data_IF_358535058375
#
_entry.id   IF_358535058375
#
_cell.length_a   1.000
_cell.length_b   1.000
_cell.length_c   1.000
_cell.angle_alpha   90.00
_cell.angle_beta   90.00
_cell.angle_gamma   90.00
#
_symmetry.space_group_name_H-M   'P 1'
#
loop_
_entity.id
_entity.type
_entity.pdbx_description
1 polymer ?
#
# COMPACT_ATOMS: atom_id res chain seq x y z
N UNK A 1 -4.72 -11.41 11.14
CA UNK A 1 -4.89 -10.63 9.54
C UNK A 1 -5.81 -10.42 9.10
N UNK A 2 -6.36 -8.47 8.75
CA UNK A 2 -7.49 -8.30 7.89
C UNK A 2 -8.14 -9.05 7.32
N UNK A 3 -9.38 -9.59 7.63
CA UNK A 3 -10.35 -9.78 6.86
C UNK A 3 -10.08 -9.67 4.99
N UNK A 4 -11.11 -10.37 4.24
CA UNK A 4 -10.93 -9.92 2.97
C UNK A 4 -11.91 -10.23 2.52
N UNK A 5 -12.28 -9.36 1.50
CA UNK A 5 -13.71 -9.15 0.83
C UNK A 5 -13.39 -9.93 -0.27
N UNK A 6 -14.42 -10.52 -1.17
CA UNK A 6 -14.51 -11.08 -2.76
C UNK A 6 -14.82 -9.63 -3.69
N UNK A 7 -13.93 -9.65 -4.47
CA UNK A 7 -14.89 -8.45 -5.58
C UNK A 7 -15.31 -9.39 -6.99
N UNK A 8 -15.98 -8.58 -7.81
CA UNK A 8 -17.26 -9.61 -8.92
C UNK A 8 -16.31 -9.95 -9.68
N UNK A 9 -14.68 -9.78 -9.66
CA UNK A 9 -13.54 -10.37 -10.65
C UNK A 9 -13.26 -12.06 -10.00
N UNK A 10 -13.75 -12.02 -8.77
CA UNK A 10 -13.44 -13.53 -7.75
C UNK A 10 -12.09 -13.45 -7.26
N UNK A 11 -11.23 -11.61 -7.81
CA UNK A 11 -10.36 -11.64 -6.65
C UNK A 11 -10.39 -11.48 -4.86
N UNK A 12 -9.91 -11.80 -4.38
CA UNK A 12 -9.62 -11.33 -2.79
C UNK A 12 -9.15 -9.65 -2.29
N UNK A 13 -9.67 -9.33 -1.63
CA UNK A 13 -9.38 -7.57 -1.09
C UNK A 13 -8.94 -7.24 0.22
N UNK A 14 -7.71 -7.41 0.63
CA UNK A 14 -7.78 -6.88 1.91
C UNK A 14 -8.71 -5.81 2.13
N UNK A 15 -9.40 -6.10 3.82
CA UNK A 15 -10.44 -5.05 4.45
C UNK A 15 -9.59 -3.84 4.96
N UNK A 16 -8.28 -4.38 5.15
CA UNK A 16 -7.75 -2.94 5.67
C UNK A 16 -6.21 -2.94 5.03
N UNK A 17 -5.86 -1.47 4.17
CA UNK A 17 -4.70 -1.57 3.25
C UNK A 17 -4.15 0.28 4.10
N UNK A 18 -3.06 0.40 3.36
CA UNK A 18 -1.62 1.48 3.98
C UNK A 18 -2.69 2.49 2.56
N UNK A 19 -2.78 3.76 2.58
CA UNK A 19 -2.94 4.46 1.80
C UNK A 19 -1.49 5.80 2.03
N UNK A 20 -1.20 5.96 0.85
CA UNK A 20 0.33 6.50 0.90
C UNK A 20 -0.13 7.98 0.84
N UNK A 21 -1.52 8.86 0.66
CA UNK A 21 -1.95 10.21 0.09
C UNK A 21 -0.64 11.10 1.40
N UNK A 22 -0.37 12.03 0.82
CA UNK A 22 0.45 12.98 1.76
C UNK A 22 1.53 12.55 2.66
N UNK A 23 1.93 11.33 2.35
CA UNK A 23 3.36 10.36 3.31
C UNK A 23 4.15 11.40 2.31
N UNK A 24 5.41 11.97 3.25
CA UNK A 24 6.34 12.91 2.31
C UNK A 24 7.74 11.74 1.81
N UNK A 25 7.77 12.30 0.18
CA UNK A 25 8.19 11.01 -0.86
C UNK A 25 8.90 10.22 -0.72
N UNK A 26 10.39 10.78 0.68
CA UNK A 26 11.75 10.21 1.25
C UNK A 26 10.72 9.22 2.18
N UNK A 27 10.03 9.24 2.93
CA UNK A 27 9.48 8.47 3.96
C UNK A 27 8.32 7.21 3.10
N UNK A 28 7.99 7.58 2.32
CA UNK A 28 7.09 6.49 1.75
C UNK A 28 7.69 4.79 1.41
N UNK A 29 8.81 4.92 1.02
CA UNK A 29 9.17 3.82 1.15
C UNK A 29 9.50 2.71 2.59
N UNK A 30 9.72 3.34 3.01
CA UNK A 30 9.96 2.75 4.81
C UNK A 30 8.53 2.80 5.46
N UNK A 31 7.44 3.42 4.97
CA UNK A 31 5.78 2.84 5.19
C UNK A 31 5.29 2.58 4.75
N UNK A 32 5.52 1.58 3.73
CA UNK A 32 5.10 0.71 2.71
C UNK A 32 5.72 -0.36 3.37
N UNK A 33 7.08 -0.36 3.47
CA UNK A 33 8.29 -1.96 4.05
C UNK A 33 7.35 -2.16 5.20
N UNK A 34 7.55 -1.11 6.19
CA UNK A 34 7.01 -1.39 7.75
C UNK A 34 5.62 -2.00 7.74
N UNK A 35 4.53 -1.37 6.60
CA UNK A 35 3.50 -2.51 6.56
C UNK A 35 3.18 -3.80 5.68
N UNK A 36 4.13 -3.92 5.16
CA UNK A 36 4.45 -5.24 4.71
C UNK A 36 4.74 -6.14 5.59
N UNK A 37 5.79 -6.03 6.43
CA UNK A 37 6.71 -6.26 7.67
C UNK A 37 5.08 -6.64 9.12
N UNK A 38 4.53 -6.06 8.58
CA UNK A 38 3.39 -5.67 9.72
C UNK A 38 1.81 -6.59 9.22
N UNK A 39 1.89 -6.45 7.97
CA UNK A 39 1.61 -8.03 7.47
C UNK A 39 0.17 -7.18 6.37
N UNK A 40 0.69 -6.25 6.32
CA UNK A 40 -0.40 -5.39 5.26
C UNK A 40 0.28 -5.83 3.83
N UNK A 41 -1.14 -6.32 3.30
CA UNK A 41 -1.51 -7.00 1.22
C UNK A 41 -1.92 -5.88 0.72
N UNK A 42 -2.73 -4.88 1.41
CA UNK A 42 -3.04 -3.75 0.53
C UNK A 42 -2.24 -2.22 0.34
N UNK A 43 -1.81 -2.25 -0.32
CA UNK A 43 -1.43 -0.47 -0.78
C UNK A 43 -1.52 0.28 -1.44
N UNK A 44 -2.39 1.71 -1.22
CA UNK A 44 -3.41 2.56 -2.17
C UNK A 44 -2.51 3.64 -2.41
N UNK A 45 -2.02 3.71 -3.94
CA UNK A 45 -1.42 4.66 -4.37
C UNK A 45 -2.21 5.65 -5.34
N UNK A 46 -1.76 6.39 -6.17
CA UNK A 46 -2.06 6.89 -7.04
C UNK A 46 -1.03 8.38 -7.82
N UNK A 47 -0.84 8.13 -9.18
CA UNK A 47 0.58 8.88 -9.69
C UNK A 47 0.35 10.17 -9.17
N UNK A 48 -0.29 10.77 -8.94
CA UNK A 48 -0.34 12.58 -8.66
C UNK A 48 -0.05 12.41 -7.38
N UNK A 49 0.29 11.59 -6.45
CA UNK A 49 0.55 11.28 -5.18
C UNK A 49 2.41 11.96 -5.11
N UNK A 50 2.78 11.66 -6.24
CA UNK A 50 4.22 11.98 -5.92
C UNK A 50 5.00 11.71 -5.14
N UNK A 51 4.16 10.44 -4.20
CA UNK A 51 5.13 9.59 -3.89
C UNK A 51 6.93 8.90 -4.57
N UNK A 52 7.86 9.37 -4.39
CA UNK A 52 8.94 8.47 -5.20
C UNK A 52 9.18 7.10 -4.51
N UNK A 53 8.11 6.26 -5.61
CA UNK A 53 9.25 5.15 -5.87
C UNK A 53 10.28 4.80 -6.75
N UNK A 54 11.54 5.67 -5.77
CA UNK A 54 12.56 5.42 -6.36
C UNK A 54 12.74 3.53 -6.31
N UNK A 55 13.16 3.24 -7.87
CA UNK A 55 13.54 1.60 -8.37
C UNK A 55 14.78 1.81 -7.23
N UNK A 56 14.82 0.78 -6.08
CA UNK A 56 15.59 0.00 -5.56
C UNK A 56 16.30 -0.25 -6.58
N UNK A 57 17.20 -0.69 -6.94
CA UNK A 57 17.95 -1.62 -7.61
C UNK A 57 18.49 -2.62 -7.17
#
# INVERSE_FOLDING_TARGET
MAESFVLNTGSRIPSVGLGVWQIQPDAANDAIYAAVKAGYRHIDCAAAYMVSFARSG
#
